data_IF_634329813559
#
_entry.id   IF_634329813559
#
_cell.length_a   1.000
_cell.length_b   1.000
_cell.length_c   1.000
_cell.angle_alpha   90.00
_cell.angle_beta   90.00
_cell.angle_gamma   90.00
#
_symmetry.space_group_name_H-M   'P 1'
#
loop_
_entity.id
_entity.type
_entity.pdbx_description
1 polymer ?
#
# COMPACT_ATOMS: atom_id res chain seq x y z
N UNK A 1 12.36 -9.55 16.45
CA UNK A 1 12.48 -10.83 16.22
C UNK A 1 11.62 -11.76 17.83
N UNK A 2 10.60 -11.78 17.67
CA UNK A 2 10.95 -13.31 18.81
C UNK A 2 8.79 -13.83 18.23
N UNK A 3 8.72 -14.45 17.96
CA UNK A 3 7.50 -15.45 18.21
C UNK A 3 8.09 -16.80 18.98
N UNK A 4 8.44 -16.68 20.03
CA UNK A 4 8.09 -18.11 20.72
C UNK A 4 8.46 -17.83 21.90
N UNK A 5 7.40 -18.47 22.95
CA UNK A 5 7.77 -18.88 24.52
C UNK A 5 6.81 -17.67 25.08
N UNK A 6 6.22 -18.45 26.55
CA UNK A 6 5.36 -18.22 27.73
C UNK A 6 6.52 -17.07 28.89
N UNK A 7 7.38 -16.32 28.58
CA UNK A 7 8.07 -15.98 29.13
C UNK A 7 8.94 -15.04 28.43
N UNK A 8 8.77 -13.61 28.48
CA UNK A 8 9.66 -12.46 27.44
C UNK A 8 8.79 -11.54 26.42
N UNK A 9 8.73 -10.16 26.82
CA UNK A 9 7.81 -9.06 26.31
C UNK A 9 7.92 -9.58 24.37
N UNK A 10 6.81 -9.54 24.09
CA UNK A 10 6.51 -9.79 22.32
C UNK A 10 6.51 -8.08 21.86
N UNK A 11 6.54 -8.39 20.76
CA UNK A 11 6.72 -6.56 20.01
C UNK A 11 6.04 -6.02 20.60
N UNK A 12 6.36 -4.84 20.42
CA UNK A 12 5.92 -3.34 20.95
C UNK A 12 5.21 -2.69 20.28
N UNK A 13 5.42 -2.98 18.50
CA UNK A 13 4.84 -2.29 17.47
C UNK A 13 5.01 -2.85 16.42
N UNK A 14 3.68 -3.14 15.54
CA UNK A 14 3.13 -3.89 14.16
C UNK A 14 2.96 -2.70 13.81
N UNK A 15 3.64 -2.78 12.22
CA UNK A 15 3.07 -1.70 11.40
C UNK A 15 2.54 -2.62 10.05
N UNK A 16 1.40 -2.30 9.61
CA UNK A 16 1.12 -3.13 8.70
C UNK A 16 1.84 -2.91 7.29
N UNK A 17 2.46 -2.70 5.99
CA UNK A 17 2.80 -2.85 5.12
C UNK A 17 2.28 -3.43 3.81
N UNK A 18 1.95 -4.64 3.90
CA UNK A 18 1.20 -5.49 3.19
C UNK A 18 -0.16 -6.14 3.45
N UNK A 19 -1.68 -5.88 2.93
CA UNK A 19 -2.40 -6.96 3.55
C UNK A 19 -2.22 -8.15 2.40
N UNK A 20 -1.58 -8.25 1.89
CA UNK A 20 -1.61 -9.48 0.40
C UNK A 20 -2.66 -9.35 -0.36
N UNK A 21 -3.44 -8.84 -0.57
CA UNK A 21 -4.70 -8.35 -1.18
C UNK A 21 -4.63 -9.28 -2.67
N UNK A 22 -3.12 -10.00 -3.16
CA UNK A 22 -3.15 -11.00 -4.93
C UNK A 22 -3.33 -9.92 -5.82
N UNK A 23 -3.08 -8.57 -5.71
CA UNK A 23 -3.43 -8.06 -6.83
C UNK A 23 -2.38 -6.52 -6.60
N UNK A 24 -1.16 -6.34 -7.10
CA UNK A 24 -0.27 -5.64 -6.28
C UNK A 24 0.04 -4.20 -7.48
N UNK A 25 -0.11 -3.19 -6.73
CA UNK A 25 -0.22 -1.50 -7.67
C UNK A 25 1.02 -1.08 -7.09
N UNK A 26 2.35 -1.80 -6.27
CA UNK A 26 3.50 -0.84 -6.04
C UNK A 26 4.14 -0.36 -7.31
N UNK A 27 4.04 -1.05 -8.51
CA UNK A 27 5.35 -0.80 -9.35
C UNK A 27 4.28 1.01 -9.99
N UNK A 28 3.16 0.69 -9.66
CA UNK A 28 2.12 2.69 -10.22
C UNK A 28 2.37 3.77 -9.20
N UNK A 29 2.62 3.07 -8.14
CA UNK A 29 2.48 4.23 -6.87
C UNK A 29 3.88 4.44 -6.35
N UNK A 30 4.72 4.48 -7.18
CA UNK A 30 6.48 4.65 -6.63
C UNK A 30 6.65 3.34 -5.26
N UNK A 31 5.76 2.69 -5.00
CA UNK A 31 6.47 1.69 -4.12
C UNK A 31 5.90 1.91 -2.97
N UNK A 32 4.78 2.54 -2.41
CA UNK A 32 3.96 2.88 -1.51
C UNK A 32 2.12 2.64 -1.48
N UNK A 33 1.96 1.11 -0.88
CA UNK A 33 0.61 0.81 -1.09
C UNK A 33 -0.53 1.49 -0.41
N UNK A 34 -1.30 2.11 -1.41
CA UNK A 34 -2.58 3.22 -1.41
C UNK A 34 -3.35 2.37 -0.05
N UNK A 35 -3.34 1.21 -0.78
CA UNK A 35 -4.42 0.10 0.72
C UNK A 35 -3.96 0.08 1.95
N UNK A 36 -2.93 0.10 2.46
CA UNK A 36 -2.44 -0.10 3.51
C UNK A 36 -2.16 1.66 4.16
N UNK A 37 -0.86 2.21 3.36
CA UNK A 37 -0.42 3.74 4.06
C UNK A 37 -1.75 4.72 4.15
N UNK A 38 -2.54 4.04 3.27
CA UNK A 38 -4.00 5.19 3.57
C UNK A 38 -4.75 4.45 4.50
N UNK A 39 -4.98 5.66 5.76
CA UNK A 39 -6.38 5.18 6.44
C UNK A 39 -7.58 4.84 5.97
N UNK A 40 -7.49 5.57 5.08
CA UNK A 40 -8.75 5.17 4.16
C UNK A 40 -9.21 4.39 3.11
N UNK A 41 -7.72 3.49 3.34
CA UNK A 41 -7.69 2.14 2.06
C UNK A 41 -7.84 2.76 0.40
N UNK A 42 -7.42 3.93 0.29
CA UNK A 42 -8.40 3.94 -1.37
C UNK A 42 -7.47 3.72 -2.37
N UNK A 43 -7.53 3.16 -3.85
CA UNK A 43 -6.96 2.54 -4.61
C UNK A 43 -6.50 3.92 -5.26
N UNK A 44 -7.33 4.16 -5.80
CA UNK A 44 -7.89 5.61 -6.22
C UNK A 44 -7.91 6.89 -5.59
N UNK A 45 -6.64 7.61 -5.33
CA UNK A 45 -6.72 8.99 -5.30
C UNK A 45 -6.41 10.06 -5.38
N UNK A 46 -6.24 11.21 -5.63
CA UNK A 46 -6.42 11.92 -3.92
C UNK A 46 -7.90 12.29 -3.52
N UNK A 47 -7.88 11.99 -2.04
CA UNK A 47 -9.15 11.98 -1.49
C UNK A 47 -9.41 13.71 -1.18
N UNK A 48 -8.77 14.68 -1.23
CA UNK A 48 -8.66 15.66 -1.25
C UNK A 48 -8.57 16.41 0.70
N UNK A 49 -8.63 14.94 1.57
CA UNK A 49 -8.76 15.05 2.78
C UNK A 49 -7.27 15.27 3.62
N UNK A 50 -6.10 15.91 2.40
CA UNK A 50 -5.00 16.61 2.96
C UNK A 50 -4.64 17.73 3.73
N UNK A 51 -4.18 18.00 5.01
CA UNK A 51 -3.84 19.27 5.28
C UNK A 51 -2.73 19.29 5.35
N UNK A 52 -1.56 20.11 5.28
CA UNK A 52 -0.44 20.69 5.50
C UNK A 52 0.56 19.08 5.64
N UNK A 53 0.13 18.58 4.50
CA UNK A 53 1.19 16.79 3.84
C UNK A 53 0.65 15.46 4.95
N UNK A 54 -0.31 16.30 5.82
CA UNK A 54 -0.81 15.41 6.84
C UNK A 54 -2.69 14.22 6.46
N UNK A 55 -2.33 13.44 6.86
CA UNK A 55 -4.28 12.96 6.78
C UNK A 55 -4.79 13.55 7.89
N UNK A 56 -6.63 13.90 7.26
CA UNK A 56 -8.01 14.12 7.83
C UNK A 56 -7.97 13.32 8.98
N UNK A 57 -7.63 11.79 8.69
CA UNK A 57 -7.95 10.99 10.00
C UNK A 57 -7.47 10.99 11.00
N UNK A 58 -5.84 10.93 10.40
CA UNK A 58 -4.14 11.37 11.85
C UNK A 58 -3.57 12.19 11.82
N UNK A 59 -3.68 13.32 12.10
CA UNK A 59 -2.57 14.12 11.70
C UNK A 59 -0.96 14.12 12.04
N UNK A 60 -0.92 13.02 12.66
CA UNK A 60 0.68 12.23 13.12
C UNK A 60 1.42 11.93 11.47
N UNK A 61 0.24 11.34 10.72
CA UNK A 61 0.41 10.12 9.21
C UNK A 61 0.48 10.71 8.13
N UNK A 62 1.54 10.90 7.40
CA UNK A 62 1.92 11.46 6.28
C UNK A 62 0.58 10.94 5.20
N UNK A 63 0.45 11.58 4.33
CA UNK A 63 -0.78 11.14 3.73
C UNK A 63 -0.26 10.38 2.77
N UNK A 64 -0.64 9.10 2.05
CA UNK A 64 0.15 8.82 1.24
C UNK A 64 0.04 8.99 -0.14
N UNK A 65 -0.61 9.61 -0.58
CA UNK A 65 -0.93 10.15 -1.93
C UNK A 65 -0.37 11.40 -2.16
N UNK A 66 0.04 12.12 -1.17
CA UNK A 66 1.29 13.35 -1.15
C UNK A 66 2.84 12.78 -1.24
N UNK A 67 2.86 11.66 -0.05
CA UNK A 67 4.19 10.74 -0.51
C UNK A 67 4.19 9.95 -2.10
N UNK A 68 3.75 9.51 -2.61
CA UNK A 68 3.45 8.95 -3.83
C UNK A 68 3.39 10.23 -5.16
N UNK A 69 2.88 11.08 -4.68
CA UNK A 69 3.29 12.38 -5.95
C UNK A 69 4.85 12.90 -5.62
N UNK A 70 5.15 13.27 -4.56
CA UNK A 70 6.41 13.49 -4.43
C UNK A 70 7.86 12.54 -4.74
N UNK A 71 7.27 11.65 -5.00
CA UNK A 71 8.01 9.97 -5.40
C UNK A 71 7.88 10.31 -6.92
N UNK A 72 6.85 10.21 -7.88
CA UNK A 72 6.63 9.99 -8.89
C UNK A 72 7.29 11.30 -9.46
N UNK A 73 7.12 12.18 -9.01
CA UNK A 73 7.81 13.63 -9.00
C UNK A 73 8.80 13.75 -9.71
N UNK A 74 9.66 12.96 -8.61
CA UNK A 74 11.12 12.58 -8.53
C UNK A 74 11.85 11.99 -9.64
N UNK A 75 10.95 11.14 -9.81
CA UNK A 75 11.12 9.83 -11.07
C UNK A 75 10.61 10.52 -12.57
N UNK A 76 10.30 11.72 -12.73
CA UNK A 76 9.41 12.03 -13.83
C UNK A 76 8.46 11.32 -14.60
N UNK A 77 7.46 10.44 -13.42
CA UNK A 77 6.67 9.65 -13.76
C UNK A 77 5.06 9.58 -13.70
N UNK A 78 4.66 10.83 -13.61
CA UNK A 78 3.31 11.84 -12.88
C UNK A 78 2.54 11.07 -13.63
N UNK A 79 2.85 11.12 -14.81
CA UNK A 79 1.44 10.44 -15.87
C UNK A 79 1.18 9.21 -15.55
N UNK A 80 1.81 8.64 -14.75
CA UNK A 80 1.19 7.10 -13.70
C UNK A 80 -0.33 7.37 -12.91
N UNK A 81 -0.23 9.00 -12.51
CA UNK A 81 -1.40 8.72 -11.91
C UNK A 81 -2.79 9.55 -12.55
N UNK A 82 -2.70 10.02 -13.72
CA UNK A 82 -3.56 10.22 -15.10
C UNK A 82 -4.60 8.74 -15.06
N UNK A 83 -3.85 8.25 -14.73
CA UNK A 83 -5.38 6.76 -15.59
C UNK A 83 -5.59 6.06 -14.10
N UNK A 84 -7.55 6.29 -14.48
CA UNK A 84 -7.46 5.52 -13.26
C UNK A 84 -7.63 4.32 -13.61
N UNK A 85 -7.68 3.24 -12.01
CA UNK A 85 -7.52 1.90 -12.03
C UNK A 85 -8.80 1.26 -11.79
N UNK A 86 -9.26 0.39 -12.37
CA UNK A 86 -10.75 -0.23 -12.45
C UNK A 86 -10.87 -1.16 -10.99
N UNK A 87 -12.27 -1.19 -10.11
CA UNK A 87 -12.12 -1.75 -9.06
C UNK A 87 -11.05 -2.77 -8.37
N UNK A 88 -10.74 -2.47 -7.31
CA UNK A 88 -9.53 -3.74 -6.95
C UNK A 88 -10.55 -5.06 -6.99
N UNK A 89 -9.53 -5.96 -7.75
CA UNK A 89 -10.48 -7.65 -7.41
C UNK A 89 -9.88 -8.52 -5.94
N UNK A 90 -11.07 -8.22 -5.04
CA UNK A 90 -11.05 -8.43 -3.66
C UNK A 90 -11.30 -10.27 -3.97
N UNK A 91 -12.07 -11.05 -4.67
CA UNK A 91 -11.84 -12.32 -5.05
C UNK A 91 -10.41 -12.56 -5.10
N UNK A 92 -9.75 -12.41 -5.48
CA UNK A 92 -8.25 -12.79 -5.34
C UNK A 92 -8.00 -12.96 -3.98
N UNK A 93 -8.64 -12.46 -2.87
CA UNK A 93 -8.37 -12.16 -1.40
C UNK A 93 -8.82 -13.32 -0.83
N UNK A 94 -8.98 -14.58 -1.14
CA UNK A 94 -9.37 -15.74 -0.57
C UNK A 94 -8.62 -16.35 0.35
N UNK A 95 -8.63 -16.59 1.47
CA UNK A 95 -8.36 -17.19 3.00
C UNK A 95 -8.55 -18.61 2.98
N UNK A 96 -7.61 -19.38 3.49
CA UNK A 96 -6.53 -19.71 3.22
C UNK A 96 -6.25 -19.81 1.80
N UNK A 97 -5.11 -19.08 1.00
CA UNK A 97 -4.97 -18.57 -0.16
C UNK A 97 -4.11 -19.98 -0.84
N UNK A 98 -3.95 -20.28 -2.07
CA UNK A 98 -3.13 -21.47 -2.72
C UNK A 98 -3.52 -21.09 -3.95
N UNK A 99 -2.09 -20.47 -4.58
CA UNK A 99 -1.84 -20.12 -5.80
C UNK A 99 -0.79 -21.21 -6.60
N UNK A 100 -1.11 -21.48 -7.90
CA UNK A 100 0.09 -21.99 -9.16
C UNK A 100 0.17 -21.09 -9.93
N UNK A 101 1.59 -20.54 -9.89
CA UNK A 101 2.33 -19.81 -10.50
C UNK A 101 3.36 -20.12 -11.75
N UNK A 102 3.32 -19.88 -12.75
CA UNK A 102 4.38 -20.18 -13.87
C UNK A 102 5.30 -19.59 -13.89
N UNK A 103 7.09 -19.87 -13.65
CA UNK A 103 7.85 -19.53 -13.41
C UNK A 103 7.95 -18.48 -14.31
N UNK A 104 8.75 -17.09 -14.12
CA UNK A 104 8.97 -15.60 -14.54
C UNK A 104 9.91 -16.19 -15.01
N UNK A 105 9.63 -15.71 -16.78
CA UNK A 105 10.84 -15.84 -18.04
C UNK A 105 11.30 -14.74 -17.43
N UNK A 106 12.40 -14.54 -17.42
CA UNK A 106 13.56 -13.12 -17.82
C UNK A 106 14.13 -13.20 -19.09
N UNK A 107 13.64 -13.04 -20.09
CA UNK A 107 14.09 -12.15 -21.59
C UNK A 107 14.78 -11.60 -21.29
#
# INVERSE_FOLDING_TARGET
>A
TNPMGHMGGGPTLFKEKCQQCGECELGRVAGICPLTQCPKGLLNGPCGGSQNGKCEVDPEQDCAWILIYERLKKLGELDKLKKARDPHDWSKMRRPRKLEVSPLSVE
#
